data_IF_629341503190
#
_entry.id   IF_629341503190
#
_cell.length_a   1.000
_cell.length_b   1.000
_cell.length_c   1.000
_cell.angle_alpha   90.00
_cell.angle_beta   90.00
_cell.angle_gamma   90.00
#
_symmetry.space_group_name_H-M   'P 1'
#
loop_
_entity.id
_entity.type
_entity.pdbx_description
1 polymer ?
#
# COMPACT_ATOMS: atom_id res chain seq x y z
N UNK A 1 -63.55 -24.12 11.08
CA UNK A 1 -62.15 -24.02 11.74
C UNK A 1 -61.48 -23.89 10.62
N UNK A 2 -60.09 -22.93 10.68
CA UNK A 2 -59.17 -22.27 9.96
C UNK A 2 -57.60 -23.00 9.86
N UNK A 3 -57.36 -23.32 8.47
CA UNK A 3 -55.97 -23.41 8.33
C UNK A 3 -55.27 -24.76 8.39
N UNK A 4 -54.12 -25.34 8.22
CA UNK A 4 -52.84 -24.97 7.43
C UNK A 4 -53.00 -25.66 6.34
N UNK A 5 -52.53 -25.44 4.68
CA UNK A 5 -51.91 -25.57 3.91
C UNK A 5 -50.13 -25.58 4.57
N UNK A 6 -49.13 -26.30 5.06
CA UNK A 6 -47.93 -26.22 4.67
C UNK A 6 -47.60 -25.93 3.07
N UNK A 7 -46.89 -24.42 3.21
CA UNK A 7 -45.86 -24.00 2.05
C UNK A 7 -44.98 -24.37 2.93
N UNK A 8 -43.73 -25.16 1.79
CA UNK A 8 -42.29 -25.06 2.41
C UNK A 8 -41.68 -24.03 1.76
N UNK A 9 -41.38 -22.87 2.41
CA UNK A 9 -40.99 -21.85 1.93
C UNK A 9 -39.18 -22.19 2.03
N UNK A 10 -38.59 -22.73 1.01
CA UNK A 10 -36.48 -22.10 1.12
C UNK A 10 -36.94 -21.12 1.12
N UNK A 11 -36.74 -20.32 2.65
CA UNK A 11 -35.89 -18.95 2.62
C UNK A 11 -34.65 -18.74 2.31
N UNK A 12 -34.26 -18.75 1.00
CA UNK A 12 -32.89 -18.67 0.41
C UNK A 12 -33.07 -17.38 0.75
N UNK A 13 -32.21 -16.77 1.76
CA UNK A 13 -31.80 -15.18 2.27
C UNK A 13 -31.09 -14.32 1.05
N UNK A 14 -31.59 -13.61 0.56
CA UNK A 14 -30.87 -12.85 -0.15
C UNK A 14 -29.56 -12.07 -0.23
N UNK A 15 -29.30 -12.14 0.67
CA UNK A 15 -28.28 -11.14 1.51
C UNK A 15 -26.62 -11.91 1.67
N UNK A 16 -26.81 -13.46 1.60
CA UNK A 16 -25.42 -14.00 2.12
C UNK A 16 -23.93 -14.21 0.53
N UNK A 17 -24.70 -12.97 -0.73
CA UNK A 17 -23.22 -12.64 -1.29
C UNK A 17 -23.18 -12.16 -0.10
N UNK A 18 -21.75 -12.60 0.29
CA UNK A 18 -20.33 -12.21 0.81
C UNK A 18 -19.90 -11.27 -0.03
N UNK A 19 -20.02 -9.66 -0.38
CA UNK A 19 -19.66 -8.61 -1.10
C UNK A 19 -18.22 -9.13 -0.72
N UNK A 20 -17.32 -9.64 -1.78
CA UNK A 20 -15.83 -9.20 -2.01
C UNK A 20 -15.07 -8.51 -1.95
N UNK A 21 -14.45 -7.93 -1.14
CA UNK A 21 -14.05 -7.12 -0.89
C UNK A 21 -13.16 -5.87 -2.37
N UNK A 22 -13.65 -4.94 -2.07
CA UNK A 22 -13.10 -4.36 -3.76
C UNK A 22 -11.88 -3.93 -3.79
N UNK A 23 -11.48 -4.79 -4.63
CA UNK A 23 -9.44 -4.49 -4.56
C UNK A 23 -9.20 -3.13 -4.75
N UNK A 24 -8.13 -2.85 -4.58
CA UNK A 24 -7.35 -1.53 -4.34
C UNK A 24 -5.96 -1.71 -3.98
N UNK A 25 -5.06 -0.74 -4.33
CA UNK A 25 -3.58 -0.21 -4.31
C UNK A 25 -3.82 0.63 -2.93
N UNK A 26 -2.67 0.86 -1.88
CA UNK A 26 -2.52 1.42 -1.22
C UNK A 26 -0.90 2.07 -1.59
N UNK A 27 -0.62 3.65 -1.47
CA UNK A 27 0.45 4.01 -1.97
C UNK A 27 0.95 4.55 -0.55
N UNK A 28 1.63 4.45 0.01
CA UNK A 28 2.52 5.12 0.78
C UNK A 28 3.82 6.18 0.53
N UNK A 29 3.07 7.32 0.86
CA UNK A 29 3.82 8.53 -0.31
C UNK A 29 4.76 9.47 0.62
N UNK A 30 5.85 9.26 0.90
CA UNK A 30 6.72 10.00 1.54
C UNK A 30 7.62 11.11 0.37
N UNK A 31 6.46 12.40 0.68
CA UNK A 31 6.92 13.87 -0.29
C UNK A 31 6.37 14.58 0.56
N UNK A 32 6.48 14.42 2.20
CA UNK A 32 6.65 15.88 3.03
C UNK A 32 7.90 16.30 3.47
N UNK A 33 7.36 17.77 3.42
CA UNK A 33 8.86 18.75 3.10
C UNK A 33 10.15 17.95 4.13
N UNK A 34 9.93 18.19 5.23
CA UNK A 34 10.65 17.74 6.23
C UNK A 34 11.64 16.25 5.57
N UNK A 35 10.58 15.52 4.81
CA UNK A 35 11.21 13.89 4.14
C UNK A 35 12.08 14.12 3.34
N UNK A 36 11.49 15.54 2.42
CA UNK A 36 12.16 15.55 1.17
C UNK A 36 13.67 16.56 1.30
N UNK A 37 13.50 17.31 2.42
CA UNK A 37 15.16 17.59 2.75
C UNK A 37 15.97 16.48 3.43
N UNK A 38 15.30 15.74 4.16
CA UNK A 38 16.16 14.24 4.85
C UNK A 38 16.60 14.24 4.11
N UNK A 39 15.91 13.06 3.24
CA UNK A 39 16.43 12.41 2.05
C UNK A 39 17.16 13.01 0.98
N UNK A 40 16.92 14.22 0.49
CA UNK A 40 18.22 14.67 -0.62
C UNK A 40 19.36 14.87 0.22
N UNK A 41 19.56 15.23 1.51
CA UNK A 41 21.19 15.29 2.16
C UNK A 41 21.51 13.91 2.52
N UNK A 42 20.65 12.79 2.73
CA UNK A 42 21.43 11.20 2.81
C UNK A 42 21.68 10.84 1.70
N UNK A 43 21.12 11.25 0.00
CA UNK A 43 21.51 10.49 -1.19
C UNK A 43 22.63 11.30 -1.12
N UNK A 44 22.57 12.63 -0.97
CA UNK A 44 24.47 13.45 -1.60
C UNK A 44 25.52 12.83 -0.32
N UNK A 45 25.40 12.07 1.20
CA UNK A 45 26.17 11.64 1.61
C UNK A 45 26.56 10.55 1.13
N UNK A 46 25.57 9.55 0.54
CA UNK A 46 25.96 8.26 0.41
C UNK A 46 26.11 7.96 -1.08
N UNK A 47 26.17 9.37 -2.18
CA UNK A 47 26.21 9.30 -3.56
C UNK A 47 25.48 8.08 -4.20
N UNK A 48 23.78 8.69 -4.13
CA UNK A 48 22.74 7.90 -4.68
C UNK A 48 21.93 8.75 -4.58
N UNK A 49 20.80 7.83 -5.72
CA UNK A 49 19.44 8.70 -6.05
C UNK A 49 18.47 7.95 -5.87
N UNK A 50 18.47 6.80 -5.09
CA UNK A 50 17.12 5.93 -4.97
C UNK A 50 16.38 6.10 -3.49
N UNK A 51 16.72 7.28 -2.96
CA UNK A 51 15.84 7.29 -1.57
C UNK A 51 14.53 8.14 -1.60
N UNK A 52 14.85 9.53 -2.55
CA UNK A 52 13.92 10.45 -2.79
C UNK A 52 13.41 10.11 -3.85
N UNK A 53 11.86 10.48 -4.08
CA UNK A 53 10.95 10.55 -5.78
C UNK A 53 10.29 11.81 -4.97
N UNK A 54 9.68 12.21 -6.48
CA UNK A 54 8.81 13.11 -6.91
C UNK A 54 7.65 12.21 -6.94
N UNK A 55 6.32 13.31 -6.51
CA UNK A 55 5.33 13.46 -6.78
C UNK A 55 4.78 12.46 -8.18
N UNK A 56 5.44 13.19 -9.29
CA UNK A 56 5.18 12.89 -10.54
C UNK A 56 6.32 11.11 -10.74
N UNK A 57 7.14 11.06 -10.31
CA UNK A 57 7.68 9.81 -10.55
C UNK A 57 7.09 8.71 -9.83
N UNK A 58 6.30 8.90 -8.45
CA UNK A 58 4.98 7.92 -7.92
C UNK A 58 4.42 7.77 -8.45
N UNK A 59 3.25 8.53 -9.15
CA UNK A 59 2.56 8.35 -10.12
C UNK A 59 2.91 8.12 -11.52
N UNK A 60 4.01 8.05 -11.87
CA UNK A 60 3.91 7.36 -12.62
C UNK A 60 4.43 6.17 -12.73
N UNK A 61 5.51 5.89 -12.16
CA UNK A 61 5.60 4.14 -11.31
C UNK A 61 4.37 3.35 -11.04
N UNK A 62 3.30 3.76 -10.19
CA UNK A 62 2.14 3.16 -9.79
C UNK A 62 1.55 2.89 -11.09
N UNK A 63 1.29 3.96 -12.45
CA UNK A 63 0.84 3.89 -13.39
C UNK A 63 1.27 2.93 -14.19
N UNK A 64 2.63 2.23 -13.95
CA UNK A 64 3.63 1.54 -14.62
C UNK A 64 3.44 -0.03 -13.84
N UNK A 65 2.46 -0.25 -13.10
CA UNK A 65 3.03 -1.56 -12.30
C UNK A 65 1.86 -2.66 -13.20
N UNK A 66 2.31 -3.36 -13.86
CA UNK A 66 1.57 -4.51 -14.82
C UNK A 66 0.56 -5.44 -14.06
N UNK A 67 0.13 -5.59 -15.25
CA UNK A 67 -1.33 -6.34 -14.29
C UNK A 67 -2.12 -5.51 -13.54
N UNK A 68 -1.77 -4.37 -13.13
CA UNK A 68 -3.10 -3.87 -12.80
C UNK A 68 -4.13 -3.76 -13.42
N UNK A 69 -5.66 -3.96 -13.21
CA UNK A 69 -6.97 -3.89 -13.93
C UNK A 69 -7.62 -2.35 -13.40
N UNK A 70 -7.86 -1.82 -14.52
CA UNK A 70 -8.72 -0.63 -14.29
C UNK A 70 -9.98 -0.56 -14.33
N UNK A 71 -10.72 -0.05 -14.03
CA UNK A 71 -11.12 0.58 -13.17
C UNK A 71 -10.37 0.61 -11.27
N UNK A 72 -9.52 0.97 -10.79
CA UNK A 72 -8.73 0.62 -9.89
C UNK A 72 -8.57 1.76 -8.81
N UNK A 73 -8.86 1.73 -7.24
CA UNK A 73 -9.02 2.54 -6.33
C UNK A 73 -7.72 2.81 -5.78
N UNK A 74 -7.06 3.77 -5.68
CA UNK A 74 -5.68 3.79 -4.84
C UNK A 74 -6.02 4.83 -4.00
N UNK A 75 -5.59 4.35 -2.91
CA UNK A 75 -5.67 4.50 -1.62
C UNK A 75 -4.38 5.65 -1.13
N UNK A 76 -4.26 6.44 -0.95
CA UNK A 76 -2.96 7.30 -0.36
C UNK A 76 -2.72 7.32 1.39
N UNK A 77 -2.06 6.90 1.87
CA UNK A 77 -1.34 7.00 3.05
C UNK A 77 -0.32 8.01 2.59
N UNK A 78 -0.48 9.13 3.03
CA UNK A 78 0.61 10.68 3.64
C UNK A 78 -0.03 11.31 4.68
N UNK A 79 1.32 12.22 5.19
CA UNK A 79 0.99 12.82 6.13
C UNK A 79 0.80 14.26 5.52
N UNK A 80 -1.02 14.69 5.43
CA UNK A 80 -1.28 15.47 4.65
C UNK A 80 -0.94 17.22 5.35
N UNK A 81 -0.86 17.32 6.61
CA UNK A 81 -0.06 18.22 6.81
C UNK A 81 0.89 19.44 6.55
N UNK A 82 1.97 17.96 6.15
CA UNK A 82 3.41 18.67 5.99
C UNK A 82 3.83 18.70 4.23
N UNK A 83 2.36 18.29 3.41
CA UNK A 83 2.24 18.75 2.20
C UNK A 83 2.51 20.87 1.64
N UNK A 84 3.02 20.40 0.59
CA UNK A 84 3.43 21.97 0.16
C UNK A 84 2.07 21.91 -0.93
N UNK A 85 1.51 21.09 -1.66
CA UNK A 85 0.80 20.44 -3.05
C UNK A 85 -0.66 20.01 -2.64
N UNK A 86 -1.72 20.59 -2.53
CA UNK A 86 -2.81 20.25 -2.27
C UNK A 86 -3.36 19.72 -3.78
N UNK A 87 -2.70 19.22 -4.82
CA UNK A 87 -2.81 18.52 -5.99
C UNK A 87 -2.47 17.43 -5.77
N UNK A 88 -2.41 16.66 -4.93
CA UNK A 88 -1.78 15.50 -4.67
C UNK A 88 -3.05 14.03 -5.22
N UNK A 89 -4.22 14.59 -5.57
CA UNK A 89 -5.20 13.63 -6.56
C UNK A 89 -5.42 13.82 -7.84
N UNK A 90 -4.59 14.62 -8.35
CA UNK A 90 -4.59 15.06 -9.63
C UNK A 90 -3.00 14.50 -10.58
N UNK A 91 -3.30 14.26 -11.85
CA UNK A 91 -2.14 13.78 -12.57
C UNK A 91 -2.27 12.23 -12.85
N UNK A 92 -2.49 11.21 -12.09
CA UNK A 92 -2.94 9.87 -11.83
C UNK A 92 -3.44 9.28 -13.56
N UNK A 93 -2.15 8.29 -13.62
CA UNK A 93 -2.74 7.34 -15.02
C UNK A 93 -4.55 6.93 -15.29
N UNK A 94 -4.92 7.26 -16.38
CA UNK A 94 -6.18 6.80 -16.50
C UNK A 94 -6.58 5.61 -15.93
N UNK A 95 -7.97 5.93 -15.60
CA UNK A 95 -8.23 4.45 -14.82
C UNK A 95 -7.65 3.99 -13.47
N UNK A 96 -7.23 5.24 -13.15
CA UNK A 96 -6.70 4.82 -11.40
C UNK A 96 -7.51 6.01 -10.69
N UNK A 97 -7.64 5.91 -9.38
CA UNK A 97 -8.77 6.76 -9.06
C UNK A 97 -8.07 7.13 -7.45
N UNK A 98 -7.69 8.18 -7.12
CA UNK A 98 -6.83 8.56 -5.84
C UNK A 98 -8.04 8.45 -5.18
N UNK A 99 -7.55 8.25 -3.69
CA UNK A 99 -8.58 8.68 -2.64
C UNK A 99 -7.84 8.63 -1.18
N UNK A 100 -8.12 9.92 -0.65
CA UNK A 100 -7.29 10.26 0.38
C UNK A 100 -8.26 9.81 1.54
N UNK A 101 -7.73 9.96 2.74
CA UNK A 101 -8.29 9.61 4.19
C UNK A 101 -9.79 10.35 4.45
N UNK A 102 -9.60 11.58 3.73
CA UNK A 102 -10.84 12.67 4.71
C UNK A 102 -11.36 12.46 3.25
N UNK A 103 -11.84 11.67 2.82
CA UNK A 103 -12.63 11.57 1.76
C UNK A 103 -13.51 10.56 1.88
N UNK A 104 -13.22 9.34 3.19
CA UNK A 104 -13.51 8.22 3.65
C UNK A 104 -14.44 8.38 4.19
N UNK A 105 -15.25 10.10 4.28
CA UNK A 105 -16.23 10.31 5.44
C UNK A 105 -16.07 9.68 6.93
N UNK A 106 -14.85 10.01 7.07
CA UNK A 106 -14.30 9.76 8.27
C UNK A 106 -13.43 10.81 9.00
N UNK A 107 -13.21 11.72 7.82
CA UNK A 107 -12.06 12.75 8.32
C UNK A 107 -12.49 13.63 10.03
N UNK A 108 -13.99 13.44 10.24
CA UNK A 108 -13.87 14.11 11.60
C UNK A 108 -13.79 12.86 12.49
N UNK A 109 -13.42 11.94 12.34
CA UNK A 109 -12.97 11.01 13.30
C UNK A 109 -11.26 10.69 13.19
N UNK A 110 -11.05 10.24 12.11
CA UNK A 110 -9.32 10.53 12.28
C UNK A 110 -8.87 12.01 12.93
N UNK A 111 -9.17 13.58 12.27
CA UNK A 111 -8.28 14.67 12.82
C UNK A 111 -8.39 14.56 14.25
N UNK A 112 -9.35 13.85 15.06
CA UNK A 112 -9.07 13.96 16.49
C UNK A 112 -8.25 13.14 16.95
N UNK A 113 -8.09 12.24 16.52
CA UNK A 113 -6.89 11.30 16.56
C UNK A 113 -5.15 11.94 16.34
N UNK A 114 -4.24 11.52 17.95
CA UNK A 114 -2.88 12.30 17.29
C UNK A 114 -2.70 11.19 16.25
N UNK A 115 -1.54 12.28 15.81
CA UNK A 115 -0.35 11.49 14.57
C UNK A 115 -0.40 10.01 14.25
N UNK A 116 -0.08 9.86 15.17
CA UNK A 116 0.71 8.19 15.61
C UNK A 116 -0.51 7.35 15.22
N UNK A 117 -2.01 7.55 15.80
CA UNK A 117 -3.33 6.72 15.78
C UNK A 117 -3.17 7.19 14.10
N UNK A 118 -3.40 7.77 13.78
CA UNK A 118 -3.28 8.26 12.06
C UNK A 118 -2.70 7.11 11.46
N UNK A 119 -1.03 7.25 11.61
CA UNK A 119 -0.49 6.83 10.94
C UNK A 119 -0.47 5.11 11.47
N UNK A 120 -1.34 4.65 12.41
CA UNK A 120 -1.46 3.32 12.69
C UNK A 120 -3.03 2.54 11.44
N UNK A 121 -3.38 3.32 11.33
CA UNK A 121 -5.21 3.31 10.51
C UNK A 121 -4.16 3.25 9.84
N UNK A 122 -3.59 4.40 8.68
CA UNK A 122 -2.94 3.66 7.74
C UNK A 122 -2.18 2.83 7.34
N UNK A 123 -1.55 2.27 8.44
CA UNK A 123 -0.71 0.92 8.31
C UNK A 123 -1.34 -0.56 8.34
N UNK A 124 -3.28 -0.20 9.09
CA UNK A 124 -4.17 -1.27 9.18
C UNK A 124 -4.38 -1.40 7.42
N UNK A 125 -4.74 -0.08 6.81
CA UNK A 125 -5.32 -0.10 5.53
C UNK A 125 -3.95 -0.37 4.52
N UNK A 126 -2.95 -0.25 4.55
CA UNK A 126 -2.04 -0.52 3.85
C UNK A 126 -1.33 -2.13 4.09
N UNK A 127 -1.66 -2.86 5.04
CA UNK A 127 -1.40 -3.92 5.15
C UNK A 127 -2.19 -4.81 4.53
N UNK A 128 -3.29 -4.76 4.60
CA UNK A 128 -4.78 -5.16 4.10
C UNK A 128 -4.69 -4.94 2.42
N UNK A 129 -4.38 -4.29 1.89
CA UNK A 129 -4.33 -3.94 0.60
C UNK A 129 -4.15 -4.87 -0.17
N UNK A 130 -4.57 -5.10 -1.68
CA UNK A 130 -4.31 -6.12 -2.54
C UNK A 130 -2.71 -5.98 -3.06
N UNK A 131 -2.42 -4.47 -3.40
CA UNK A 131 -1.37 -3.88 -3.61
C UNK A 131 -0.73 -3.33 -2.99
N UNK A 132 0.51 -3.34 -2.47
CA UNK A 132 0.76 -2.03 -1.30
C UNK A 132 2.21 -1.50 -1.99
N UNK A 133 2.55 -0.19 -2.14
CA UNK A 133 3.38 0.61 -2.57
C UNK A 133 3.63 1.58 -2.07
N UNK A 134 5.43 1.55 -1.62
CA UNK A 134 5.65 2.03 -0.80
C UNK A 134 7.39 2.73 -0.80
N UNK A 135 8.19 3.36 0.00
CA UNK A 135 9.70 3.76 0.24
C UNK A 135 10.51 3.19 1.11
N UNK A 136 11.42 2.10 0.51
CA UNK A 136 12.31 1.09 1.12
C UNK A 136 12.91 2.03 2.27
N UNK A 137 13.05 3.37 2.30
CA UNK A 137 13.70 3.88 3.15
C UNK A 137 13.09 4.18 4.35
N UNK A 138 11.49 3.95 4.39
CA UNK A 138 10.39 4.45 5.09
C UNK A 138 10.40 3.54 6.22
N UNK A 139 10.83 3.46 7.69
CA UNK A 139 10.16 2.50 8.50
C UNK A 139 8.76 2.53 8.52
N UNK A 140 7.82 3.20 8.26
CA UNK A 140 6.59 2.56 8.07
C UNK A 140 6.56 1.92 6.88
N UNK A 141 6.68 2.28 5.64
CA UNK A 141 6.62 1.03 4.47
C UNK A 141 7.28 -0.14 4.49
N UNK A 142 9.01 -0.26 5.45
CA UNK A 142 9.19 -1.90 5.92
C UNK A 142 8.73 -2.25 6.57
N UNK A 143 7.75 -2.02 7.95
CA UNK A 143 7.05 -2.87 8.58
C UNK A 143 6.14 -3.10 7.58
N UNK A 144 5.10 -2.68 6.84
CA UNK A 144 3.96 -2.80 6.03
C UNK A 144 4.83 -4.16 5.22
N UNK A 145 5.90 -4.00 4.62
CA UNK A 145 6.24 -5.19 3.48
C UNK A 145 6.77 -6.06 4.34
N UNK A 146 7.56 -6.18 6.04
CA UNK A 146 7.36 -7.32 6.89
C UNK A 146 6.36 -8.35 6.83
N UNK A 147 5.35 -7.22 7.31
CA UNK A 147 4.01 -7.90 7.80
C UNK A 147 3.08 -9.00 7.10
N UNK A 148 3.70 -8.14 5.18
CA UNK A 148 3.02 -9.33 4.50
C UNK A 148 4.03 -9.77 3.61
N UNK A 149 5.13 -9.74 3.67
CA UNK A 149 5.66 -11.19 3.63
C UNK A 149 6.05 -12.32 4.62
N UNK A 150 5.87 -12.09 6.07
CA UNK A 150 5.23 -12.62 6.96
C UNK A 150 3.89 -13.49 6.87
N UNK A 151 2.94 -12.71 6.41
CA UNK A 151 1.92 -12.87 6.39
C UNK A 151 1.80 -13.97 4.91
N UNK A 152 2.42 -13.72 3.95
CA UNK A 152 2.82 -14.79 2.79
C UNK A 152 3.00 -15.79 2.79
N UNK A 153 4.19 -15.95 3.81
CA UNK A 153 4.70 -17.06 4.25
C UNK A 153 4.21 -18.07 5.31
N UNK A 154 3.05 -17.62 5.83
CA UNK A 154 2.27 -18.14 6.72
C UNK A 154 1.20 -19.30 6.22
N UNK A 155 1.00 -18.54 4.56
CA UNK A 155 0.12 -19.15 3.78
C UNK A 155 0.47 -19.75 2.57
N UNK A 156 1.62 -19.98 3.10
CA UNK A 156 2.84 -21.18 1.65
C UNK A 156 3.27 -20.66 1.10
N UNK A 157 3.19 -19.77 0.70
CA UNK A 157 3.31 -19.21 -0.59
C UNK A 157 5.36 -18.82 -0.50
N UNK A 158 5.54 -20.12 -1.30
CA UNK A 158 7.49 -19.91 -1.13
C UNK A 158 8.11 -19.51 -2.65
N UNK A 159 7.07 -18.90 -3.27
CA UNK A 159 7.73 -18.14 -4.68
C UNK A 159 7.15 -16.93 -4.70
N UNK A 160 8.30 -15.84 -4.51
CA UNK A 160 7.02 -14.28 -4.05
C UNK A 160 7.60 -13.53 -4.33
N UNK A 161 8.12 -13.60 -6.23
CA UNK A 161 8.12 -12.69 -6.83
C UNK A 161 7.85 -12.69 -8.28
N UNK A 162 6.84 -14.05 -8.44
CA UNK A 162 6.07 -14.18 -9.20
C UNK A 162 5.42 -13.36 -9.92
N UNK A 163 4.66 -13.93 -11.17
CA UNK A 163 3.83 -12.78 -11.94
C UNK A 163 2.37 -12.91 -11.01
N UNK A 164 2.03 -13.81 -10.35
CA UNK A 164 0.91 -14.48 -9.76
C UNK A 164 1.37 -14.28 -8.28
N UNK A 165 1.75 -13.50 -7.48
CA UNK A 165 2.11 -13.19 -6.34
C UNK A 165 0.79 -12.87 -5.47
N UNK A 166 0.27 -13.17 -4.40
CA UNK A 166 -1.27 -12.91 -3.65
C UNK A 166 -0.34 -11.76 -2.29
N UNK A 167 -0.99 -9.88 -2.66
CA UNK A 167 -0.43 -9.20 -2.40
C UNK A 167 0.88 -8.47 -2.37
N UNK A 168 1.41 -8.31 -3.27
CA UNK A 168 2.44 -7.98 -3.81
C UNK A 168 2.44 -6.38 -3.06
N UNK A 169 3.93 -6.23 -2.96
CA UNK A 169 4.43 -5.00 -2.15
C UNK A 169 5.56 -4.61 -3.20
N UNK A 170 5.67 -2.99 -3.28
CA UNK A 170 6.72 -2.50 -4.17
C UNK A 170 7.32 -1.36 -3.67
N UNK A 171 8.34 -1.21 -3.96
CA UNK A 171 9.41 0.16 -4.01
C UNK A 171 9.29 1.18 -4.76
N UNK A 172 8.60 1.67 -4.82
CA UNK A 172 8.70 2.87 -5.78
C UNK A 172 9.86 3.97 -5.88
N UNK A 173 10.70 3.96 -5.33
CA UNK A 173 12.11 4.42 -5.33
C UNK A 173 13.37 4.42 -5.89
N UNK A 174 12.87 2.90 -5.87
CA UNK A 174 13.53 1.49 -7.09
C UNK A 174 13.15 1.48 -8.31
N UNK A 175 13.99 1.85 -9.32
CA UNK A 175 13.29 1.56 -10.60
C UNK A 175 13.09 -0.48 -10.56
N UNK A 176 12.07 -0.43 -10.93
CA UNK A 176 11.73 -1.87 -11.49
C UNK A 176 11.34 -2.17 -12.97
N UNK A 177 10.56 -3.23 -13.31
CA UNK A 177 10.24 -3.69 -14.74
C UNK A 177 9.10 -2.56 -15.09
N UNK A 178 9.13 -2.71 -17.08
CA UNK A 178 8.52 -1.82 -17.71
C UNK A 178 8.47 -0.26 -16.81
N UNK A 179 9.51 0.21 -16.31
CA UNK A 179 9.62 1.60 -16.14
C UNK A 179 8.72 1.99 -14.33
N UNK A 180 8.30 0.93 -14.36
CA UNK A 180 7.41 0.48 -12.75
C UNK A 180 7.87 0.67 -11.41
N UNK A 181 7.92 0.28 -10.16
CA UNK A 181 8.55 0.67 -8.96
C UNK A 181 8.95 -1.25 -9.17
N UNK A 182 10.63 -0.95 -8.55
CA UNK A 182 10.52 -2.41 -8.04
C UNK A 182 9.95 -3.69 -6.86
N UNK A 183 10.04 -4.86 -7.45
CA UNK A 183 8.97 -5.64 -6.29
C UNK A 183 9.78 -5.92 -4.52
N UNK A 184 9.08 -5.54 -3.94
CA UNK A 184 9.59 -5.60 -2.44
C UNK A 184 8.95 -6.79 -1.61
N UNK A 185 10.23 -7.43 -1.11
CA UNK A 185 9.68 -8.46 0.35
C UNK A 185 11.07 -8.45 1.23
N UNK A 186 10.99 -8.38 2.58
CA UNK A 186 11.64 -8.68 3.66
C UNK A 186 12.52 -9.86 3.18
N UNK A 187 13.88 -9.98 3.42
CA UNK A 187 14.52 -11.52 3.37
C UNK A 187 14.16 -11.95 4.46
N UNK A 188 13.42 -12.87 4.82
CA UNK A 188 13.02 -13.95 5.89
C UNK A 188 13.96 -14.78 6.00
N UNK A 189 14.72 -14.90 4.74
CA UNK A 189 16.16 -16.13 5.55
C UNK A 189 17.35 -15.38 5.65
N UNK A 190 17.34 -14.35 6.06
CA UNK A 190 19.11 -14.16 6.71
C UNK A 190 19.24 -14.70 8.01
N UNK A 191 20.26 -14.42 8.71
CA UNK A 191 20.72 -15.13 9.94
C UNK A 191 20.50 -14.08 11.07
N UNK A 192 20.71 -12.51 10.37
CA UNK A 192 20.96 -11.69 11.25
C UNK A 192 19.40 -10.93 11.27
N UNK A 193 18.98 -10.62 12.70
CA UNK A 193 17.77 -9.88 13.02
C UNK A 193 17.72 -8.67 12.25
N UNK A 194 19.02 -7.43 12.18
CA UNK A 194 18.80 -6.43 11.53
C UNK A 194 18.21 -6.67 10.24
N UNK A 195 18.57 -7.99 9.20
CA UNK A 195 18.40 -8.17 7.96
C UNK A 195 16.89 -8.07 7.79
N UNK A 196 16.48 -9.17 8.71
CA UNK A 196 15.06 -9.40 8.61
C UNK A 196 13.87 -8.50 9.48
N UNK A 197 14.68 -7.13 9.31
CA UNK A 197 13.72 -6.53 10.39
C UNK A 197 13.30 -5.00 9.27
N UNK A 198 12.56 -4.43 9.96
CA UNK A 198 11.90 -2.89 9.44
C UNK A 198 12.94 -1.85 9.17
N UNK A 199 14.10 -2.13 10.07
CA UNK A 199 15.43 -1.40 9.62
C UNK A 199 16.34 -1.48 8.61
N UNK A 200 16.00 -2.79 7.94
CA UNK A 200 16.47 -3.31 6.64
C UNK A 200 15.62 -2.35 4.86
N UNK A 201 17.06 -2.07 4.44
CA UNK A 201 16.87 -1.24 3.34
C UNK A 201 17.06 -2.30 2.27
N UNK A 202 17.01 -3.50 2.56
CA UNK A 202 17.46 -4.41 1.28
C UNK A 202 16.30 -4.89 1.39
N UNK A 203 15.89 -4.63 -0.48
CA UNK A 203 15.07 -5.41 -1.04
C UNK A 203 15.64 -6.42 -1.97
N UNK A 204 14.54 -7.77 -1.41
CA UNK A 204 15.00 -8.74 -2.18
C UNK A 204 13.75 -8.98 -2.60
N UNK A 205 13.75 -9.86 -3.71
CA UNK A 205 13.68 -10.67 -4.77
C UNK A 205 14.57 -11.41 -5.57
#
# INVERSE_FOLDING_TARGET
MRSKSQSSQSGADPDSSLSQPVPYVAVHMRIEIDWMIHCKKLEQRLNVSEICSSKQEIMERVGNIVGLKSPLVIYLAVADSLLEDSSILAGWKEGLFPVEKKKLSVDGIYSKYPYLIQSAIDYEVCSRADVFVGNSFSTFSSLIALERTQKMIRMGVTRSCGVSVRWPSYAYNILGESNGPHKWMTNMSDSSLKAISYGSNIISC
#
